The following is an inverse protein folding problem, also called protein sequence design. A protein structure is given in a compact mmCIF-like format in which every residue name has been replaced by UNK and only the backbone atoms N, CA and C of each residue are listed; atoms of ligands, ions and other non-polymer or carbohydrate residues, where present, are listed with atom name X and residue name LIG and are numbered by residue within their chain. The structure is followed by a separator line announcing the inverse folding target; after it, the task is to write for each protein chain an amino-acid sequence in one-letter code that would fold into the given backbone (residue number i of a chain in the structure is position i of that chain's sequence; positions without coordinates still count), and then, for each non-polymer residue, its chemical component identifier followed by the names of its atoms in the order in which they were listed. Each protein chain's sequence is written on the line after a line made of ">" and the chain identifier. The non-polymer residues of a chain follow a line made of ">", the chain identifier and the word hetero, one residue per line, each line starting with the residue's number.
data_IF_230333315750
#
_entry.id   IF_230333315750
#
_cell.length_a   1.000
_cell.length_b   1.000
_cell.length_c   1.000
_cell.angle_alpha   90.00
_cell.angle_beta   90.00
_cell.angle_gamma   90.00
#
_symmetry.space_group_name_H-M   'P 1'
#
loop_
_entity.id
_entity.type
_entity.pdbx_description
1 polymer ?
#
# COMPACT_ATOMS: atom_id res chain seq x y z
N UNK A 1 -1.04 20.96 2.20
CA UNK A 1 -1.76 20.26 2.80
C UNK A 1 -0.60 19.07 3.51
N UNK A 2 -0.85 18.72 4.63
CA UNK A 2 0.13 17.83 5.71
C UNK A 2 -1.07 16.27 5.15
N UNK A 3 -0.26 15.53 4.90
CA UNK A 3 -0.49 13.62 4.99
C UNK A 3 -0.06 12.70 5.93
N UNK A 4 -0.84 12.15 6.28
CA UNK A 4 -0.09 11.36 7.41
C UNK A 4 -1.05 9.59 6.48
N UNK A 5 0.34 8.86 7.25
CA UNK A 5 0.40 7.75 6.67
C UNK A 5 1.48 6.97 7.36
N UNK A 6 1.65 5.56 7.04
CA UNK A 6 2.26 4.21 7.49
C UNK A 6 3.61 4.15 6.28
N UNK A 7 4.68 3.80 6.83
CA UNK A 7 5.27 2.59 5.48
C UNK A 7 4.59 1.30 5.82
N UNK A 8 4.19 0.86 4.61
CA UNK A 8 3.59 -0.04 4.06
C UNK A 8 2.05 0.05 5.10
N UNK A 9 1.26 -0.95 4.47
CA UNK A 9 0.11 -1.57 4.85
C UNK A 9 -0.51 -2.47 4.99
N UNK A 10 0.18 -3.31 4.50
CA UNK A 10 -0.46 -5.32 4.55
C UNK A 10 -0.02 -5.31 5.71
N UNK A 11 -0.35 -5.29 6.39
CA UNK A 11 -0.53 -6.55 7.89
C UNK A 11 -1.70 -6.46 8.67
N UNK A 12 -2.18 -8.40 8.63
CA UNK A 12 -2.76 -8.99 9.64
C UNK A 12 -3.28 -8.68 10.86
N UNK A 13 -1.89 -7.69 11.49
CA UNK A 13 -2.06 -7.59 12.96
C UNK A 13 -2.86 -5.78 13.31
N UNK A 14 -3.10 -5.88 12.30
CA UNK A 14 -4.30 -4.45 12.36
C UNK A 14 -5.47 -5.07 12.44
N UNK A 15 -5.67 -6.18 12.54
CA UNK A 15 -7.21 -6.71 12.62
C UNK A 15 -7.84 -6.31 13.79
N UNK A 16 -8.94 -6.00 13.78
CA UNK A 16 -9.38 -5.26 14.96
C UNK A 16 -8.85 -3.68 15.64
N UNK A 17 -8.06 -3.53 14.77
CA UNK A 17 -7.05 -1.95 15.20
C UNK A 17 -8.02 -1.12 13.92
N UNK A 18 -6.99 -1.22 12.90
CA UNK A 18 -7.75 -0.46 11.55
C UNK A 18 -8.51 -0.82 10.29
N UNK A 19 -8.33 -1.93 10.45
CA UNK A 19 -8.57 -3.59 9.77
C UNK A 19 -10.26 -3.94 10.56
N UNK A 20 -11.41 -4.04 10.10
CA UNK A 20 -12.18 -5.19 10.42
C UNK A 20 -11.80 -6.68 11.27
N UNK A 21 -12.21 -7.38 11.31
CA UNK A 21 -12.23 -8.67 11.74
C UNK A 21 -12.93 -9.69 11.28
N UNK A 22 -12.13 -9.64 10.18
CA UNK A 22 -13.01 -10.04 8.91
C UNK A 22 -12.15 -10.63 7.97
N UNK A 23 -12.05 -12.13 7.33
CA UNK A 23 -11.38 -12.78 6.56
C UNK A 23 -11.08 -12.27 4.98
N UNK A 24 -10.48 -11.92 4.29
CA UNK A 24 -10.33 -11.91 3.13
C UNK A 24 -10.88 -10.20 2.39
N UNK A 25 -10.34 -8.85 2.70
CA UNK A 25 -10.39 -7.47 3.19
C UNK A 25 -9.14 -7.39 1.96
N UNK A 26 -9.50 -6.49 1.41
CA UNK A 26 -8.76 -5.75 0.48
C UNK A 26 -7.94 -4.59 1.67
N UNK A 27 -6.71 -4.74 2.17
CA UNK A 27 -5.92 -4.24 2.83
C UNK A 27 -6.03 -2.54 2.07
N UNK A 28 -5.43 -1.95 1.16
CA UNK A 28 -5.00 -1.28 0.86
C UNK A 28 -6.49 -0.25 0.72
N UNK A 29 -7.67 -0.80 0.42
CA UNK A 29 -8.74 -0.26 -0.08
C UNK A 29 -9.61 0.04 1.50
N UNK A 30 -9.63 -0.34 2.75
CA UNK A 30 -9.64 0.14 4.23
C UNK A 30 -8.71 0.68 4.56
N UNK A 31 -7.33 0.32 4.35
CA UNK A 31 -6.50 1.45 4.43
C UNK A 31 -6.42 3.51 3.96
N UNK A 32 -7.34 2.97 3.07
CA UNK A 32 -7.25 4.08 2.13
C UNK A 32 -8.61 5.36 3.02
N UNK A 33 -9.13 4.85 3.46
CA UNK A 33 -10.58 5.17 4.43
C UNK A 33 -10.25 5.94 6.06
N UNK A 34 -9.12 5.70 6.03
CA UNK A 34 -8.52 5.83 7.12
C UNK A 34 -7.06 7.08 6.90
N UNK A 35 -6.28 6.77 6.24
CA UNK A 35 -4.88 7.67 5.90
C UNK A 35 -5.66 7.91 4.14
N UNK A 36 -4.66 8.98 3.87
CA UNK A 36 -4.41 9.62 2.76
C UNK A 36 -3.23 9.64 2.23
N UNK A 37 -2.23 8.91 2.86
CA UNK A 37 -1.40 8.62 2.19
C UNK A 37 -0.35 7.35 2.67
N UNK A 38 0.38 6.71 1.93
CA UNK A 38 1.30 5.34 2.19
C UNK A 38 2.65 5.28 1.21
N UNK A 39 3.67 5.19 1.99
CA UNK A 39 5.22 4.80 1.82
C UNK A 39 4.94 3.70 1.36
N UNK A 40 5.33 3.54 -0.15
CA UNK A 40 5.79 2.07 -0.85
C UNK A 40 6.73 1.46 -0.76
N UNK A 41 7.22 0.95 0.38
CA UNK A 41 8.87 0.48 0.26
C UNK A 41 9.19 -0.92 -0.17
N UNK A 42 8.32 -1.64 -0.15
CA UNK A 42 8.26 -3.05 -0.98
C UNK A 42 9.34 -3.26 -2.49
N UNK A 43 9.46 -1.90 -3.57
CA UNK A 43 10.08 -2.03 -4.54
C UNK A 43 11.63 -1.34 -4.17
N UNK A 44 11.65 -1.18 -2.69
CA UNK A 44 13.26 -1.09 -2.49
C UNK A 44 14.08 -2.01 -2.86
N UNK A 45 13.78 -2.85 -2.51
CA UNK A 45 14.22 -4.38 -2.82
C UNK A 45 14.39 -4.94 -4.05
N UNK A 46 13.81 -4.47 -5.17
CA UNK A 46 13.62 -4.60 -6.70
C UNK A 46 15.60 -4.29 -7.05
N UNK A 47 16.39 -4.09 -6.25
CA UNK A 47 17.61 -4.17 -6.70
C UNK A 47 18.30 -5.92 -5.88
N UNK A 48 18.56 -6.70 -7.39
CA UNK A 48 18.72 -8.00 -7.04
C UNK A 48 20.24 -8.07 -7.66
N UNK A 49 20.57 -8.96 -6.84
CA UNK A 49 22.38 -9.52 -7.41
C UNK A 49 23.13 -9.08 -8.73
N UNK A 50 22.02 -8.70 -10.05
CA UNK A 50 22.53 -8.81 -11.06
C UNK A 50 23.01 -7.41 -11.32
N UNK A 51 22.77 -6.78 -10.20
CA UNK A 51 22.55 -4.81 -10.60
C UNK A 51 21.81 -4.84 -11.15
N UNK A 52 20.67 -5.09 -11.98
CA UNK A 52 19.22 -5.15 -12.38
C UNK A 52 18.27 -4.63 -11.47
N UNK A 53 17.54 -3.38 -11.73
CA UNK A 53 16.86 -2.42 -10.87
C UNK A 53 15.20 -3.37 -11.22
N UNK A 54 14.15 -4.16 -10.93
CA UNK A 54 13.16 -4.38 -11.34
C UNK A 54 12.09 -3.85 -10.95
N UNK A 55 11.52 -3.01 -11.50
CA UNK A 55 10.36 -2.01 -11.45
C UNK A 55 8.91 -2.99 -10.98
N UNK A 56 8.28 -2.21 -10.38
CA UNK A 56 6.68 -2.74 -10.57
C UNK A 56 6.24 -3.23 -11.75
N UNK A 57 5.56 -4.49 -11.99
CA UNK A 57 4.46 -4.36 -13.28
C UNK A 57 3.64 -3.60 -13.14
N UNK A 58 3.28 -3.07 -13.86
CA UNK A 58 2.29 -2.02 -14.15
C UNK A 58 0.90 -2.48 -13.57
N UNK A 59 0.36 -3.78 -14.49
CA UNK A 59 -0.68 -3.90 -13.68
C UNK A 59 -0.98 -3.66 -11.64
N UNK A 60 0.18 -4.19 -10.91
CA UNK A 60 0.54 -4.05 -9.90
C UNK A 60 0.13 -2.72 -9.24
N UNK A 61 0.89 -1.69 -10.13
CA UNK A 61 0.25 -0.22 -9.95
C UNK A 61 -0.54 -0.08 -10.02
N UNK A 62 -1.22 0.07 -11.28
CA UNK A 62 -2.81 0.14 -11.48
C UNK A 62 -4.13 -0.17 -10.42
N UNK A 63 -3.82 -1.52 -9.79
CA UNK A 63 -4.41 -1.84 -9.23
C UNK A 63 -4.70 -1.50 -7.53
N UNK A 64 -3.13 -1.04 -7.11
CA UNK A 64 -3.22 0.20 -6.33
C UNK A 64 -4.24 1.53 -6.19
N UNK A 65 -3.74 1.80 -7.37
CA UNK A 65 -4.46 3.06 -7.79
C UNK A 65 -6.25 2.97 -7.83
N UNK A 66 -6.51 1.91 -8.36
CA UNK A 66 -7.64 1.21 -8.52
C UNK A 66 -8.31 1.17 -7.18
N UNK A 67 -7.97 0.23 -6.00
CA UNK A 67 -7.75 0.25 -4.74
C UNK A 67 -8.28 1.68 -3.49
N UNK A 68 -7.78 2.88 -3.75
CA UNK A 68 -7.64 3.99 -2.77
C UNK A 68 -8.88 4.74 -3.60
N UNK A 69 -9.25 5.97 -2.75
CA UNK A 69 -9.84 7.66 -2.88
C UNK A 69 -9.08 7.89 -3.19
N UNK A 70 -10.28 9.35 -4.09
CA UNK A 70 -9.12 10.08 -5.23
C UNK A 70 -8.50 11.05 -4.32
N UNK A 71 -7.96 11.13 -3.58
CA UNK A 71 -7.33 12.01 -2.66
C UNK A 71 -5.83 11.44 -2.43
N UNK A 72 -5.48 10.10 -2.20
CA UNK A 72 -4.85 9.35 -1.85
C UNK A 72 -3.60 9.26 -2.90
N UNK A 73 -2.78 9.65 -2.02
CA UNK A 73 -0.95 9.57 -2.47
C UNK A 73 0.28 8.57 -1.88
N UNK A 74 0.60 7.77 -3.17
CA UNK A 74 1.81 7.08 -2.50
C UNK A 74 3.29 7.81 -2.80
N UNK A 75 3.73 7.51 -2.01
CA UNK A 75 5.01 8.05 -1.68
C UNK A 75 6.08 6.73 -1.67
#
# INVERSE_FOLDING_TARGET
>A
MLRIGTCSWKYDSWKGLVYPETDKINHLEEYSKHYNSVEIDQWFWSLFDSGKAILPKTSVAANYAESVTDDFKFT
#
